data_IF_795963348603
#
_entry.id   IF_795963348603
#
_cell.length_a   1.000
_cell.length_b   1.000
_cell.length_c   1.000
_cell.angle_alpha   90.00
_cell.angle_beta   90.00
_cell.angle_gamma   90.00
#
_symmetry.space_group_name_H-M   'P 1'
#
loop_
_entity.id
_entity.type
_entity.pdbx_description
1 polymer ?
#
# COMPACT_ATOMS: atom_id res chain seq x y z
N UNK A 1 -11.07 44.65 13.45
CA UNK A 1 -10.92 44.64 14.84
C UNK A 1 -11.19 45.99 15.64
N UNK A 2 -12.08 46.13 16.76
CA UNK A 2 -12.42 47.47 17.34
C UNK A 2 -12.31 47.73 18.66
N UNK A 3 -11.80 48.15 19.30
CA UNK A 3 -11.99 48.49 21.17
C UNK A 3 -13.68 48.86 21.32
N UNK A 4 -14.17 47.84 21.88
CA UNK A 4 -15.22 47.99 22.87
C UNK A 4 -14.52 48.08 24.53
N UNK A 5 -15.80 49.56 25.08
CA UNK A 5 -15.80 49.47 26.71
C UNK A 5 -17.18 49.64 27.12
N UNK A 6 -17.26 48.71 27.95
CA UNK A 6 -18.19 48.36 29.08
C UNK A 6 -17.65 48.74 30.42
N UNK A 7 -18.84 49.84 30.38
CA UNK A 7 -18.87 50.66 32.07
C UNK A 7 -20.15 50.06 32.74
N UNK A 8 -19.88 49.36 34.40
CA UNK A 8 -20.89 49.53 34.77
C UNK A 8 -20.63 50.22 36.35
N UNK A 9 -21.25 50.18 37.43
CA UNK A 9 -21.34 50.72 38.14
C UNK A 9 -19.77 50.22 39.38
N UNK A 10 -19.34 49.54 39.25
CA UNK A 10 -18.13 48.94 39.94
C UNK A 10 -16.69 48.67 39.20
N UNK A 11 -16.70 48.61 38.03
CA UNK A 11 -15.47 48.34 37.16
C UNK A 11 -16.10 48.97 35.14
N UNK A 12 -14.70 49.44 34.94
CA UNK A 12 -14.37 49.38 33.65
C UNK A 12 -13.58 48.69 33.04
N UNK A 13 -14.62 47.75 31.99
CA UNK A 13 -13.57 46.11 30.85
C UNK A 13 -13.63 46.71 29.74
N UNK A 14 -12.25 46.48 28.70
CA UNK A 14 -12.01 47.03 27.71
C UNK A 14 -12.01 45.43 26.84
N UNK A 15 -12.68 45.32 25.42
CA UNK A 15 -12.43 44.36 24.89
C UNK A 15 -12.08 44.77 23.29
N UNK A 16 -11.52 43.31 22.67
CA UNK A 16 -11.29 43.45 21.32
C UNK A 16 -13.21 42.94 20.57
N UNK A 17 -13.17 43.84 19.51
CA UNK A 17 -15.08 43.22 19.07
C UNK A 17 -14.50 43.34 17.44
N UNK A 18 -15.01 42.18 16.87
CA UNK A 18 -15.03 41.96 15.68
C UNK A 18 -16.44 42.25 14.78
N UNK A 19 -16.58 42.96 13.84
CA UNK A 19 -17.91 42.63 12.98
C UNK A 19 -17.98 41.46 12.06
N UNK A 20 -19.11 40.53 12.09
CA UNK A 20 -19.42 39.63 11.76
C UNK A 20 -20.17 39.82 10.68
N UNK A 21 -20.80 39.06 9.23
CA UNK A 21 -22.05 38.92 8.96
C UNK A 21 -22.17 37.78 9.21
N UNK A 22 -23.82 37.17 9.69
CA UNK A 22 -24.46 36.33 9.79
C UNK A 22 -25.65 36.59 9.46
N UNK A 23 -26.18 35.72 8.58
CA UNK A 23 -27.71 35.67 7.83
C UNK A 23 -27.46 37.13 7.34
N UNK A 24 -26.74 37.76 6.67
CA UNK A 24 -27.13 38.60 5.79
C UNK A 24 -27.17 39.95 6.53
N UNK A 25 -27.27 40.03 7.72
CA UNK A 25 -26.89 40.83 8.93
C UNK A 25 -25.63 41.38 9.65
N UNK A 26 -25.48 42.40 9.75
CA UNK A 26 -24.01 42.75 10.39
C UNK A 26 -24.37 42.46 12.28
N UNK A 27 -23.61 41.43 12.65
CA UNK A 27 -23.17 41.04 14.27
C UNK A 27 -22.51 41.60 14.69
N UNK A 28 -21.80 41.55 16.20
CA UNK A 28 -20.59 41.64 16.61
C UNK A 28 -20.16 40.73 17.70
N UNK A 29 -18.90 40.35 17.27
CA UNK A 29 -18.44 39.51 18.13
C UNK A 29 -17.51 39.64 18.59
N UNK A 30 -17.37 39.36 20.36
CA UNK A 30 -16.64 39.21 21.06
C UNK A 30 -15.25 38.67 20.69
N UNK A 31 -13.97 38.72 20.22
CA UNK A 31 -12.80 37.89 20.16
C UNK A 31 -12.17 38.08 21.30
N UNK A 32 -11.89 38.97 21.90
CA UNK A 32 -11.04 38.66 23.51
C UNK A 32 -11.43 39.59 24.48
N UNK A 33 -11.43 39.14 25.95
CA UNK A 33 -11.50 40.34 26.60
C UNK A 33 -9.87 40.89 27.20
N UNK A 34 -9.47 41.98 27.04
CA UNK A 34 -8.74 42.50 27.92
C UNK A 34 -8.06 42.62 29.17
N UNK A 35 -8.95 42.86 29.80
CA UNK A 35 -9.34 43.20 31.25
C UNK A 35 -10.06 44.65 31.72
N UNK A 36 -9.82 44.51 32.92
CA UNK A 36 -10.64 45.70 33.90
C UNK A 36 -9.58 46.90 34.10
N UNK A 37 -10.24 48.20 33.83
CA UNK A 37 -9.26 49.58 33.96
C UNK A 37 -8.43 49.09 35.39
N UNK A 38 -8.68 48.48 36.54
CA UNK A 38 -7.69 48.90 37.87
C UNK A 38 -6.69 47.71 37.70
N UNK A 39 -6.84 46.29 36.70
CA UNK A 39 -6.02 45.31 35.84
C UNK A 39 -5.22 45.85 35.19
N UNK A 40 -5.12 46.39 34.16
CA UNK A 40 -4.41 47.31 33.53
C UNK A 40 -3.84 48.17 33.81
N UNK A 41 -3.94 49.33 34.46
CA UNK A 41 -3.56 50.25 35.37
C UNK A 41 -2.04 49.92 36.38
N UNK A 42 -2.44 48.39 36.96
CA UNK A 42 -1.69 47.84 37.44
C UNK A 42 -0.43 47.10 36.95
N UNK A 43 -0.74 46.57 35.73
CA UNK A 43 -0.14 45.87 34.63
C UNK A 43 1.00 46.61 33.73
N UNK A 44 0.45 47.91 33.12
CA UNK A 44 1.28 48.64 32.61
C UNK A 44 2.10 49.67 32.78
N UNK A 45 2.44 49.71 34.09
CA UNK A 45 3.32 50.52 34.74
C UNK A 45 3.58 51.43 34.03
N UNK A 46 2.55 52.79 34.71
CA UNK A 46 2.65 54.45 33.74
C UNK A 46 1.90 54.52 31.99
N UNK A 47 2.08 53.41 31.91
CA UNK A 47 0.98 53.69 30.40
C UNK A 47 -0.45 53.84 30.75
N UNK A 48 -1.20 54.64 29.90
CA UNK A 48 -2.41 55.19 29.79
C UNK A 48 -2.74 53.91 29.11
N UNK A 49 -4.00 52.73 29.49
CA UNK A 49 -4.76 51.94 29.13
C UNK A 49 -5.33 51.45 27.70
N UNK A 50 -5.77 53.06 27.75
CA UNK A 50 -6.69 52.95 26.69
C UNK A 50 -5.45 53.15 25.05
N UNK A 51 -4.85 53.86 25.45
CA UNK A 51 -3.40 53.96 24.65
C UNK A 51 -2.79 52.52 24.24
N UNK A 52 -2.72 51.96 24.93
CA UNK A 52 -1.80 50.43 25.14
C UNK A 52 -3.27 49.91 24.10
N UNK A 53 -4.46 49.58 24.58
CA UNK A 53 -5.44 48.48 24.41
C UNK A 53 -5.75 49.21 22.56
N UNK A 54 -5.52 50.68 22.40
CA UNK A 54 -5.56 50.98 20.60
C UNK A 54 -4.45 50.58 20.13
N UNK A 55 -3.36 50.66 20.64
CA UNK A 55 -2.08 49.93 19.69
C UNK A 55 -1.85 48.43 19.25
N UNK A 56 -2.32 47.60 20.70
CA UNK A 56 -2.87 46.23 20.34
C UNK A 56 -3.68 45.63 19.51
N UNK A 57 -4.74 46.38 19.25
CA UNK A 57 -5.36 46.12 18.61
C UNK A 57 -5.58 47.04 16.71
N UNK A 58 -4.47 47.94 16.96
CA UNK A 58 -3.93 47.88 15.65
C UNK A 58 -2.83 46.46 15.17
N UNK A 59 -2.00 46.37 16.10
CA UNK A 59 -1.27 45.19 16.12
C UNK A 59 -2.29 43.97 15.34
N UNK A 60 -3.14 43.79 15.96
CA UNK A 60 -3.81 42.34 15.66
C UNK A 60 -5.02 42.74 14.34
N UNK A 61 -5.33 43.78 13.97
CA UNK A 61 -5.30 44.17 12.77
C UNK A 61 -4.53 43.92 11.66
N UNK A 62 -3.16 44.39 11.90
CA UNK A 62 -1.77 43.91 11.05
C UNK A 62 -1.78 43.09 10.70
N UNK A 63 -2.35 42.30 11.82
CA UNK A 63 -1.90 40.47 11.56
C UNK A 63 -2.89 40.07 11.13
N UNK A 64 -3.89 40.48 11.12
CA UNK A 64 -5.13 39.78 10.47
C UNK A 64 -5.44 40.31 8.91
N UNK A 65 -4.86 41.31 8.73
CA UNK A 65 -4.33 42.11 7.12
C UNK A 65 -3.39 41.01 6.54
N UNK A 66 -2.51 40.90 6.91
CA UNK A 66 -1.33 39.96 6.82
C UNK A 66 -2.01 38.79 6.22
N UNK A 67 -2.96 38.19 7.29
CA UNK A 67 -3.30 36.77 6.86
C UNK A 67 -4.28 36.42 6.03
N UNK A 68 -5.18 37.76 5.45
CA UNK A 68 -6.04 37.73 4.73
C UNK A 68 -5.58 38.49 3.37
N UNK A 69 -4.15 38.83 3.38
CA UNK A 69 -3.92 39.49 2.38
C UNK A 69 -4.70 38.59 0.39
N UNK A 70 -5.20 39.76 0.18
CA UNK A 70 -5.49 39.51 -1.55
C UNK A 70 -4.64 39.16 -2.18
N UNK A 71 -4.27 38.50 -2.82
CA UNK A 71 -2.54 38.27 -3.68
C UNK A 71 -3.63 38.51 -5.35
N UNK A 72 -4.16 39.95 -5.70
CA UNK A 72 -4.54 40.17 -6.97
C UNK A 72 -3.26 40.03 -8.43
N UNK A 73 -3.51 38.59 -8.69
CA UNK A 73 -2.72 38.11 -10.29
C UNK A 73 -2.79 39.39 -11.05
N UNK A 74 -1.81 40.23 -11.59
CA UNK A 74 -2.34 40.51 -12.55
C UNK A 74 -1.25 40.29 -14.06
N UNK A 75 -2.36 39.61 -14.78
CA UNK A 75 -2.14 38.69 -15.73
C UNK A 75 -1.98 39.69 -17.34
N UNK A 76 -1.20 39.76 -18.25
CA UNK A 76 -1.23 40.01 -20.01
C UNK A 76 -1.83 39.30 -20.40
N UNK A 77 -2.89 39.16 -21.39
CA UNK A 77 -3.13 38.31 -22.21
C UNK A 77 -1.85 38.33 -23.50
N UNK A 78 -1.09 39.26 -23.83
CA UNK A 78 -0.33 39.19 -24.87
C UNK A 78 1.33 38.69 -24.39
N UNK A 79 1.61 38.54 -22.97
CA UNK A 79 2.76 38.38 -22.45
C UNK A 79 2.98 36.73 -22.90
N UNK A 80 4.22 36.73 -23.47
CA UNK A 80 4.16 35.03 -23.90
C UNK A 80 5.26 34.53 -22.55
N UNK A 81 5.05 33.03 -22.57
CA UNK A 81 5.33 32.71 -21.17
C UNK A 81 6.90 32.34 -21.68
N UNK A 82 8.21 32.50 -21.00
CA UNK A 82 9.12 32.44 -20.91
C UNK A 82 9.49 30.60 -21.03
N UNK A 83 10.56 30.48 -22.56
CA UNK A 83 10.66 29.53 -22.56
C UNK A 83 11.41 28.14 -21.24
N UNK A 84 10.91 27.40 -21.04
CA UNK A 84 11.49 26.43 -19.89
C UNK A 84 10.98 26.67 -18.83
N UNK A 85 9.94 27.58 -18.90
CA UNK A 85 9.29 28.10 -17.69
C UNK A 85 7.83 27.26 -17.21
N UNK A 86 8.47 26.09 -16.08
CA UNK A 86 7.99 25.48 -15.43
C UNK A 86 5.99 26.45 -14.66
N UNK A 87 4.93 26.37 -14.95
CA UNK A 87 3.85 27.03 -14.59
C UNK A 87 3.00 25.65 -13.97
N UNK A 88 2.94 25.01 -14.18
CA UNK A 88 1.81 23.18 -14.41
C UNK A 88 2.87 22.27 -12.96
N UNK A 89 1.71 22.30 -12.37
CA UNK A 89 2.13 21.70 -11.04
C UNK A 89 1.06 20.08 -10.99
N UNK A 90 1.70 18.46 -10.75
CA UNK A 90 1.06 17.72 -10.09
C UNK A 90 0.70 18.14 -8.58
N UNK A 91 -0.42 18.09 -7.96
CA UNK A 91 -0.81 17.90 -6.81
C UNK A 91 -0.83 17.03 -6.30
N UNK A 92 -1.41 15.93 -6.83
CA UNK A 92 -1.54 14.19 -6.12
C UNK A 92 -1.03 13.56 -5.66
N UNK A 93 0.18 14.21 -5.36
CA UNK A 93 0.68 13.24 -4.54
C UNK A 93 0.88 14.12 -3.10
N UNK A 94 -0.09 15.08 -2.78
CA UNK A 94 -0.15 15.70 -1.45
C UNK A 94 -1.04 14.59 -0.52
N UNK A 95 -2.06 13.86 -0.81
CA UNK A 95 -2.88 13.16 -0.54
C UNK A 95 -1.82 11.83 0.46
N UNK A 96 -1.00 11.44 -0.38
CA UNK A 96 0.29 10.84 -0.14
C UNK A 96 1.12 11.41 1.07
N UNK A 97 1.40 12.50 0.99
CA UNK A 97 2.45 13.12 1.60
C UNK A 97 1.14 13.05 3.25
N UNK A 98 0.13 13.65 3.33
CA UNK A 98 -0.68 13.36 4.61
C UNK A 98 -0.42 11.86 5.10
N UNK A 99 -0.70 10.96 4.20
CA UNK A 99 -0.60 9.35 5.06
C UNK A 99 1.04 9.78 5.49
N UNK A 100 1.93 9.72 4.34
CA UNK A 100 3.23 9.83 4.91
C UNK A 100 3.93 10.32 6.51
N UNK A 101 3.32 11.38 6.23
CA UNK A 101 3.67 12.25 7.86
C UNK A 101 2.80 11.39 8.73
N UNK A 102 1.20 11.15 8.30
CA UNK A 102 0.67 10.29 9.73
C UNK A 102 1.30 9.07 10.36
N UNK A 103 1.87 8.15 8.88
CA UNK A 103 2.46 6.94 9.63
C UNK A 103 4.33 7.27 9.96
N UNK A 104 4.19 8.77 10.39
CA UNK A 104 5.45 8.95 10.96
C UNK A 104 6.87 8.80 9.83
N UNK A 105 6.52 8.61 8.94
CA UNK A 105 7.97 7.91 8.08
C UNK A 105 8.91 9.61 8.01
N UNK A 106 8.77 10.48 7.89
CA UNK A 106 9.46 11.74 8.30
C UNK A 106 10.64 11.63 9.41
N UNK A 107 9.94 11.02 10.82
CA UNK A 107 10.45 11.31 11.76
C UNK A 107 11.91 9.90 11.69
N UNK A 108 11.41 8.68 10.98
CA UNK A 108 12.12 7.80 10.96
C UNK A 108 13.36 8.27 9.56
N UNK A 109 13.22 8.84 9.30
CA UNK A 109 13.73 9.28 8.01
C UNK A 109 14.70 10.20 8.71
N UNK A 110 14.49 11.49 10.00
CA UNK A 110 15.23 12.15 10.61
C UNK A 110 16.19 11.17 11.28
N UNK A 111 15.58 9.91 12.34
CA UNK A 111 16.53 9.32 13.09
C UNK A 111 17.40 8.65 12.13
N UNK A 112 17.35 8.13 11.09
CA UNK A 112 18.41 7.35 10.08
C UNK A 112 19.40 8.59 9.91
N UNK A 113 18.88 9.56 9.71
CA UNK A 113 19.83 10.63 9.32
C UNK A 113 20.62 10.82 10.03
N UNK A 114 20.24 11.40 11.05
CA UNK A 114 21.11 11.74 12.52
C UNK A 114 22.05 10.74 12.67
N UNK A 115 21.90 8.80 12.59
CA UNK A 115 22.96 8.10 11.97
C UNK A 115 24.00 7.94 11.54
N UNK A 116 23.75 8.27 10.57
CA UNK A 116 24.80 8.01 9.03
C UNK A 116 24.98 9.59 8.96
N UNK A 117 24.69 10.92 8.98
CA UNK A 117 25.13 12.30 9.06
C UNK A 117 25.26 12.42 7.13
N UNK A 118 24.50 12.28 6.91
CA UNK A 118 24.04 12.44 5.29
C UNK A 118 24.56 14.22 4.74
N UNK A 119 25.19 14.16 3.73
CA UNK A 119 25.00 15.16 3.20
C UNK A 119 23.73 15.92 1.65
N UNK A 120 22.59 15.08 2.18
CA UNK A 120 21.16 14.93 1.34
C UNK A 120 20.06 14.88 2.36
N UNK A 121 19.05 15.15 1.89
CA UNK A 121 17.97 14.83 2.58
C UNK A 121 17.42 13.39 2.41
N UNK A 122 17.30 12.80 3.10
CA UNK A 122 17.34 11.29 3.22
C UNK A 122 15.34 11.39 2.99
N UNK A 123 14.62 11.92 3.83
CA UNK A 123 12.94 12.45 3.71
C UNK A 123 12.60 12.92 2.37
N UNK A 124 13.44 13.83 1.92
CA UNK A 124 12.82 14.32 0.58
C UNK A 124 13.07 13.08 -0.70
N UNK A 125 14.06 12.28 -0.50
CA UNK A 125 14.42 11.22 -1.16
C UNK A 125 13.57 10.30 -0.92
N UNK A 126 12.92 9.84 0.41
CA UNK A 126 12.22 8.61 0.73
C UNK A 126 11.06 8.98 0.12
N UNK A 127 10.11 9.97 0.29
CA UNK A 127 9.24 10.34 -0.34
C UNK A 127 9.04 10.28 -1.64
N UNK A 128 9.34 11.20 -2.41
CA UNK A 128 9.87 11.18 -3.67
C UNK A 128 9.62 9.28 -4.32
N UNK A 129 10.44 8.46 -3.59
CA UNK A 129 10.22 7.11 -3.74
C UNK A 129 9.23 6.46 -3.89
N UNK A 130 8.38 6.84 -2.85
CA UNK A 130 7.01 6.30 -2.42
C UNK A 130 5.91 6.72 -3.42
N UNK A 131 6.06 8.66 -3.54
CA UNK A 131 4.92 8.85 -4.24
C UNK A 131 5.22 8.38 -5.76
N UNK A 132 6.17 8.45 -6.40
CA UNK A 132 6.55 8.33 -7.59
C UNK A 132 6.18 6.66 -8.05
N UNK A 133 6.31 5.70 -6.79
CA UNK A 133 6.08 4.36 -6.69
C UNK A 133 4.83 4.63 -6.83
N UNK A 134 3.45 5.24 -6.47
CA UNK A 134 2.13 5.14 -6.10
C UNK A 134 1.38 5.69 -7.56
N UNK A 135 2.36 6.74 -7.88
CA UNK A 135 1.50 7.84 -8.93
C UNK A 135 2.47 7.66 -10.46
N UNK A 136 3.03 7.58 -10.43
CA UNK A 136 3.94 6.84 -11.48
C UNK A 136 5.18 5.40 -11.81
N UNK A 137 4.48 4.22 -11.57
CA UNK A 137 5.39 3.27 -11.11
C UNK A 137 6.26 2.88 -12.42
N UNK A 138 7.74 3.69 -11.93
CA UNK A 138 8.97 3.40 -13.64
C UNK A 138 9.83 3.76 -12.33
N UNK A 139 11.13 3.18 -13.42
CA UNK A 139 12.88 3.45 -12.74
C UNK A 139 12.74 4.19 -11.72
N UNK A 140 13.93 4.50 -11.10
CA UNK A 140 14.43 4.98 -9.79
C UNK A 140 14.57 6.52 -10.61
N UNK A 141 15.61 6.80 -12.11
CA UNK A 141 16.11 7.73 -12.81
C UNK A 141 14.24 8.30 -13.20
N UNK A 142 13.52 7.57 -13.71
CA UNK A 142 12.11 8.20 -14.18
C UNK A 142 11.58 8.54 -13.18
N UNK A 143 11.12 8.42 -11.70
CA UNK A 143 11.18 9.04 -10.71
C UNK A 143 11.79 10.45 -10.26
N UNK A 144 13.06 10.04 -10.14
CA UNK A 144 14.06 11.28 -9.77
C UNK A 144 13.66 12.67 -11.42
N UNK A 145 13.21 11.96 -12.43
CA UNK A 145 12.75 13.22 -13.58
C UNK A 145 11.37 14.15 -13.09
N UNK A 146 10.39 12.67 -12.67
CA UNK A 146 9.23 13.07 -12.37
C UNK A 146 9.18 13.89 -11.61
N UNK A 147 9.81 14.10 -10.58
CA UNK A 147 9.92 14.50 -9.30
C UNK A 147 9.77 16.35 -9.51
N UNK A 148 10.18 16.72 -10.63
CA UNK A 148 10.14 17.82 -10.39
C UNK A 148 9.04 18.61 -11.41
N UNK A 149 7.85 17.55 -11.55
CA UNK A 149 6.47 18.04 -11.90
C UNK A 149 5.49 18.06 -10.72
N UNK A 150 6.22 18.01 -9.47
CA UNK A 150 5.32 18.04 -8.17
C UNK A 150 5.88 19.63 -8.02
N UNK A 151 4.90 20.24 -7.16
CA UNK A 151 4.76 21.64 -6.30
C UNK A 151 5.82 21.87 -5.47
N UNK A 152 6.20 20.95 -4.34
CA UNK A 152 7.29 21.07 -3.81
C UNK A 152 8.31 20.62 -5.19
N UNK A 153 9.20 21.60 -5.73
CA UNK A 153 10.68 21.14 -6.16
C UNK A 153 11.67 19.91 -5.66
N UNK A 154 12.74 19.12 -5.45
CA UNK A 154 13.38 18.31 -5.02
C UNK A 154 14.96 19.20 -4.82
N UNK A 155 15.38 18.71 -3.52
CA UNK A 155 16.89 20.10 -3.30
C UNK A 155 18.08 18.65 -3.65
N UNK A 156 17.69 17.28 -3.81
CA UNK A 156 18.52 16.40 -4.05
C UNK A 156 19.12 16.29 -5.71
N UNK A 157 20.07 15.48 -6.05
CA UNK A 157 21.16 14.87 -7.27
C UNK A 157 20.27 13.98 -7.59
N UNK A 158 20.44 13.30 -8.56
CA UNK A 158 20.13 11.78 -8.69
C UNK A 158 21.66 10.66 -7.93
N UNK A 159 22.24 11.41 -7.90
CA UNK A 159 23.48 10.36 -7.19
C UNK A 159 23.03 10.14 -5.57
N UNK A 160 22.38 11.09 -5.12
CA UNK A 160 21.66 10.90 -3.99
C UNK A 160 20.28 9.59 -3.56
N UNK A 161 19.74 9.90 -4.59
CA UNK A 161 18.95 8.68 -4.87
C UNK A 161 19.46 7.63 -4.65
N UNK A 162 20.63 6.84 -5.17
CA UNK A 162 21.28 5.66 -5.71
C UNK A 162 22.08 5.68 -4.49
N UNK A 163 22.86 6.68 -3.37
CA UNK A 163 23.19 6.50 -2.08
C UNK A 163 22.60 6.05 -1.39
N UNK A 164 21.05 6.74 -1.00
CA UNK A 164 19.86 6.59 -0.44
C UNK A 164 19.52 5.15 -0.23
N UNK A 165 18.82 4.17 -1.58
CA UNK A 165 18.76 2.82 -1.32
C UNK A 165 19.80 1.90 -0.37
N UNK A 166 21.11 2.24 -0.64
CA UNK A 166 21.73 1.25 0.48
C UNK A 166 21.55 1.93 1.52
N UNK A 167 21.30 2.86 1.83
CA UNK A 167 20.83 3.11 3.79
C UNK A 167 19.64 2.34 3.90
N UNK A 168 18.76 2.89 3.15
CA UNK A 168 17.06 2.23 3.01
C UNK A 168 17.39 0.60 3.35
N UNK A 169 17.88 0.20 2.62
CA UNK A 169 18.64 -1.46 2.48
C UNK A 169 18.60 -2.25 4.25
N UNK A 170 20.05 -1.06 4.36
CA UNK A 170 20.31 -1.25 5.80
C UNK A 170 19.66 -1.22 6.56
N UNK A 171 18.80 0.12 6.45
CA UNK A 171 17.76 0.33 8.03
C UNK A 171 16.19 -0.69 7.77
N UNK A 172 15.99 -1.38 6.52
CA UNK A 172 14.92 -1.96 6.37
C UNK A 172 14.50 -2.52 7.65
N UNK A 173 15.12 -3.22 8.67
CA UNK A 173 14.30 -4.05 9.69
C UNK A 173 13.56 -2.55 11.09
N UNK A 174 14.53 -1.70 10.75
CA UNK A 174 14.11 -0.20 11.56
C UNK A 174 12.76 0.28 10.84
N UNK A 175 12.63 0.47 9.79
CA UNK A 175 11.48 1.19 8.97
C UNK A 175 10.77 0.01 9.17
N UNK A 176 10.62 -0.81 9.04
CA UNK A 176 9.23 -1.86 9.02
C UNK A 176 8.86 -2.10 10.59
N UNK A 177 9.54 -1.82 11.27
CA UNK A 177 9.09 -1.93 12.66
C UNK A 177 8.31 -0.96 13.28
N UNK A 178 9.26 0.37 13.26
CA UNK A 178 8.78 1.72 13.25
C UNK A 178 7.30 1.70 12.95
N UNK A 179 7.28 1.68 11.36
CA UNK A 179 6.17 1.70 10.36
C UNK A 179 5.14 0.48 11.27
N UNK A 180 5.28 -0.44 11.38
CA UNK A 180 4.33 -1.60 12.07
C UNK A 180 3.84 -0.70 13.04
N UNK A 181 4.29 -0.32 13.89
CA UNK A 181 4.13 0.62 15.81
C UNK A 181 3.76 1.71 15.14
N UNK A 182 3.74 2.84 14.13
CA UNK A 182 3.27 3.84 13.89
C UNK A 182 1.83 3.44 13.12
N UNK A 183 1.19 2.67 12.64
CA UNK A 183 0.06 2.27 11.83
C UNK A 183 -0.78 1.72 13.16
N UNK A 184 -0.67 1.15 13.93
CA UNK A 184 -1.54 0.80 14.93
C UNK A 184 -2.28 1.87 15.68
N UNK A 185 -1.96 3.09 15.49
CA UNK A 185 -2.18 4.24 15.86
C UNK A 185 -3.02 4.87 14.91
N UNK A 186 -3.37 4.64 13.58
CA UNK A 186 -4.32 4.75 12.06
C UNK A 186 -5.72 4.36 12.28
N UNK A 187 -4.96 2.34 12.08
CA UNK A 187 -6.10 1.68 12.17
C UNK A 187 -5.41 0.49 13.19
N UNK A 188 -6.68 -0.08 13.74
CA UNK A 188 -6.75 -1.44 13.69
C UNK A 188 -5.75 -2.49 13.49
N UNK A 189 -5.89 -3.76 14.00
CA UNK A 189 -5.32 -4.63 13.24
C UNK A 189 -6.16 -5.80 13.71
N UNK A 190 -6.64 -6.62 12.37
CA UNK A 190 -7.43 -7.91 12.09
C UNK A 190 -6.12 -9.12 12.63
N UNK A 191 -6.23 -9.23 13.76
CA UNK A 191 -5.15 -10.12 14.28
C UNK A 191 -5.91 -11.61 14.88
N UNK A 192 -7.02 -11.83 14.29
CA UNK A 192 -7.75 -12.88 14.27
C UNK A 192 -7.12 -14.17 13.76
N UNK A 193 -6.25 -13.43 12.13
CA UNK A 193 -5.82 -14.33 11.20
C UNK A 193 -4.32 -14.10 11.07
N UNK A 194 -3.15 -14.30 10.71
CA UNK A 194 -1.99 -14.07 10.00
C UNK A 194 -1.35 -14.80 8.89
N UNK A 195 -1.50 -13.91 7.74
CA UNK A 195 -1.39 -14.27 6.22
C UNK A 195 -0.17 -14.41 6.51
N UNK A 196 0.78 -15.45 5.79
CA UNK A 196 2.03 -15.31 5.23
C UNK A 196 2.37 -15.87 4.39
N UNK A 197 2.74 -15.22 2.80
CA UNK A 197 3.04 -15.74 1.33
C UNK A 197 4.07 -15.27 1.50
N UNK A 198 4.47 -16.40 0.28
CA UNK A 198 6.08 -16.51 0.31
C UNK A 198 5.99 -16.15 -1.52
N UNK A 199 6.77 -15.12 -1.75
CA UNK A 199 7.59 -15.03 -3.72
C UNK A 199 8.96 -15.13 -3.93
N UNK A 200 8.83 -15.08 -5.32
CA UNK A 200 10.17 -15.06 -5.67
C UNK A 200 10.66 -13.91 -6.87
N UNK A 201 11.97 -13.42 -6.27
CA UNK A 201 12.32 -12.46 -7.62
C UNK A 201 13.57 -12.95 -8.10
N UNK A 202 13.27 -12.83 -9.77
CA UNK A 202 14.09 -13.49 -10.51
C UNK A 202 15.38 -12.29 -11.32
N UNK A 203 16.62 -12.69 -11.52
CA UNK A 203 17.51 -11.95 -12.08
C UNK A 203 18.21 -12.28 -13.06
N UNK A 204 18.39 -11.61 -14.18
CA UNK A 204 19.22 -11.76 -15.49
C UNK A 204 20.56 -11.44 -15.36
N UNK A 205 20.53 -12.30 -14.76
CA UNK A 205 22.36 -12.51 -14.37
C UNK A 205 22.72 -13.95 -14.80
N UNK A 206 23.86 -13.96 -15.17
CA UNK A 206 24.52 -15.35 -15.28
C UNK A 206 25.00 -16.05 -14.30
N UNK A 207 25.44 -15.82 -13.05
CA UNK A 207 25.76 -16.45 -11.87
C UNK A 207 25.09 -16.09 -10.37
N UNK A 208 25.02 -17.16 -9.63
CA UNK A 208 24.99 -16.40 -8.44
C UNK A 208 25.61 -15.67 -7.28
N UNK A 209 25.28 -14.46 -6.48
CA UNK A 209 25.51 -13.41 -6.12
C UNK A 209 24.87 -12.82 -5.04
N UNK A 210 25.28 -13.44 -3.54
CA UNK A 210 24.83 -13.07 -2.18
C UNK A 210 23.62 -13.62 -2.20
N UNK A 211 22.42 -12.66 -1.64
CA UNK A 211 21.40 -13.56 -1.53
C UNK A 211 20.91 -13.94 -2.93
N UNK A 212 20.74 -13.83 -4.55
CA UNK A 212 20.46 -14.36 -5.56
C UNK A 212 21.32 -15.28 -5.75
N UNK A 213 20.51 -16.22 -5.58
CA UNK A 213 21.00 -17.93 -5.57
C UNK A 213 20.00 -18.83 -6.56
N UNK A 214 20.68 -19.80 -7.08
CA UNK A 214 19.51 -20.81 -7.75
C UNK A 214 18.97 -21.65 -6.92
N UNK A 215 17.76 -21.49 -7.25
CA UNK A 215 16.61 -22.14 -6.65
C UNK A 215 15.01 -22.25 -7.33
N UNK A 216 14.54 -22.99 -6.52
CA UNK A 216 12.80 -23.24 -7.38
C UNK A 216 11.89 -21.69 -7.65
N UNK A 217 12.46 -21.40 -9.04
CA UNK A 217 11.74 -19.97 -9.80
C UNK A 217 10.66 -20.53 -9.78
N UNK A 218 9.22 -19.57 -9.04
CA UNK A 218 8.08 -19.86 -9.52
C UNK A 218 7.71 -19.48 -11.15
N UNK A 219 8.16 -18.55 -11.60
CA UNK A 219 8.32 -18.78 -13.30
C UNK A 219 9.09 -19.65 -13.87
N UNK A 220 9.34 -20.64 -12.98
CA UNK A 220 10.02 -21.90 -13.79
C UNK A 220 11.75 -21.57 -14.83
N UNK A 221 11.93 -19.90 -14.32
CA UNK A 221 13.38 -19.50 -14.72
C UNK A 221 14.70 -20.09 -14.11
N UNK A 222 15.26 -20.56 -15.14
CA UNK A 222 16.86 -21.11 -14.78
C UNK A 222 17.58 -19.98 -14.06
N UNK A 223 17.61 -18.79 -13.65
CA UNK A 223 17.92 -17.42 -13.17
C UNK A 223 17.93 -17.34 -11.87
N UNK A 224 19.51 -17.15 -11.30
CA UNK A 224 19.20 -16.52 -9.89
C UNK A 224 17.83 -16.21 -9.31
N UNK A 225 17.85 -16.10 -8.35
CA UNK A 225 16.23 -15.79 -7.44
C UNK A 225 16.50 -15.43 -5.92
N UNK A 226 15.97 -14.02 -5.33
CA UNK A 226 15.87 -13.88 -3.79
C UNK A 226 14.34 -14.73 -4.06
N UNK A 227 13.90 -14.61 -2.70
CA UNK A 227 13.18 -15.16 -2.06
C UNK A 227 12.58 -14.03 -1.13
N UNK A 228 11.30 -13.90 -1.26
CA UNK A 228 10.13 -12.90 -0.42
C UNK A 228 9.19 -13.49 0.20
N UNK A 229 9.37 -13.11 1.50
CA UNK A 229 8.37 -13.54 2.52
C UNK A 229 7.43 -12.10 2.97
N UNK A 230 6.20 -12.23 3.15
CA UNK A 230 5.04 -11.36 3.12
C UNK A 230 3.94 -11.44 4.62
N UNK A 231 3.92 -10.88 5.57
CA UNK A 231 3.71 -11.38 6.66
C UNK A 231 1.93 -10.17 6.32
N UNK A 232 0.86 -10.12 6.06
CA UNK A 232 -0.35 -9.61 6.75
C UNK A 232 -1.22 -9.90 7.69
N UNK A 233 -2.05 -9.08 7.76
CA UNK A 233 -3.51 -9.04 9.22
C UNK A 233 -4.59 -9.48 8.01
N UNK A 234 -5.58 -9.93 8.77
CA UNK A 234 -6.72 -10.44 8.01
C UNK A 234 -8.07 -10.21 7.47
N UNK A 235 -7.14 -8.52 7.27
CA UNK A 235 -7.79 -7.34 6.34
C UNK A 235 -6.29 -7.36 4.67
N UNK A 236 -5.80 -7.86 5.11
CA UNK A 236 -4.58 -8.28 3.90
C UNK A 236 -3.77 -6.87 4.04
N UNK A 237 -3.63 -6.20 5.09
CA UNK A 237 -2.70 -5.35 5.55
C UNK A 237 -0.95 -5.73 5.61
N UNK A 238 0.11 -5.16 4.49
CA UNK A 238 1.33 -5.88 4.70
C UNK A 238 2.09 -5.34 6.64
N UNK A 239 2.41 -6.13 7.28
CA UNK A 239 3.14 -5.94 8.34
C UNK A 239 4.33 -5.87 8.37
N UNK A 240 5.16 -7.14 7.75
CA UNK A 240 6.45 -7.12 7.85
C UNK A 240 6.66 -8.12 6.35
N UNK A 241 8.22 -7.74 5.81
CA UNK A 241 8.49 -8.76 4.64
C UNK A 241 9.97 -9.05 5.27
N UNK A 242 10.61 -9.91 4.80
CA UNK A 242 11.71 -10.74 5.11
C UNK A 242 12.42 -11.12 3.89
N UNK A 243 13.26 -11.16 3.38
CA UNK A 243 14.18 -11.55 2.17
C UNK A 243 14.85 -12.35 2.69
N UNK A 244 15.15 -13.69 1.93
CA UNK A 244 15.95 -14.60 2.16
C UNK A 244 16.84 -15.17 0.65
N UNK A 245 17.98 -16.09 0.74
CA UNK A 245 18.55 -16.81 -0.27
C UNK A 245 17.83 -17.59 -1.16
N UNK A 246 17.14 -17.35 -2.68
CA UNK A 246 17.21 -18.41 -3.52
C UNK A 246 17.14 -19.38 -3.12
N UNK A 247 18.17 -20.48 -2.47
CA UNK A 247 18.26 -21.75 -2.90
C UNK A 247 17.15 -22.11 -0.73
N UNK A 248 17.30 -21.16 -0.19
CA UNK A 248 16.39 -21.45 0.89
C UNK A 248 15.24 -22.17 1.46
N UNK A 249 14.69 -23.14 1.82
CA UNK A 249 13.25 -23.08 2.30
C UNK A 249 12.28 -22.38 2.72
N UNK A 250 10.96 -22.18 2.25
CA UNK A 250 10.15 -20.93 2.55
C UNK A 250 9.80 -21.05 3.95
N UNK A 251 11.05 -21.10 5.27
CA UNK A 251 10.60 -20.96 6.48
C UNK A 251 10.60 -19.71 6.79
N UNK A 252 10.19 -19.36 7.78
CA UNK A 252 10.00 -18.23 8.67
C UNK A 252 11.53 -18.03 8.98
N UNK A 253 11.85 -16.53 8.96
CA UNK A 253 13.50 -16.24 9.42
C UNK A 253 12.69 -16.07 10.54
N UNK A 254 12.99 -15.75 11.82
CA UNK A 254 12.71 -15.63 13.07
C UNK A 254 13.86 -14.06 13.36
N UNK A 255 13.50 -13.47 12.90
CA UNK A 255 14.27 -11.91 13.08
C UNK A 255 13.06 -10.86 13.94
N UNK A 256 13.84 -10.23 14.70
CA UNK A 256 12.96 -9.50 16.32
C UNK A 256 11.67 -9.01 15.79
N UNK A 257 11.70 -8.83 14.43
CA UNK A 257 10.36 -8.01 13.90
C UNK A 257 9.00 -9.09 13.94
N UNK A 258 9.69 -9.89 12.96
CA UNK A 258 8.57 -11.00 12.82
C UNK A 258 8.19 -12.07 14.32
N UNK A 259 9.23 -12.20 15.02
CA UNK A 259 8.99 -12.37 16.59
C UNK A 259 7.66 -11.85 17.14
N UNK A 260 8.26 -10.23 17.25
CA UNK A 260 7.40 -9.43 17.45
C UNK A 260 6.13 -9.60 17.17
N UNK A 261 6.00 -9.51 15.82
CA UNK A 261 4.59 -9.88 15.09
C UNK A 261 3.60 -11.19 15.55
N UNK A 262 4.24 -12.31 15.51
CA UNK A 262 4.00 -13.45 16.00
C UNK A 262 3.66 -13.57 17.46
N UNK A 263 4.01 -12.70 18.10
CA UNK A 263 3.59 -12.21 20.10
C UNK A 263 2.78 -11.45 20.04
N UNK A 264 2.62 -10.32 19.22
CA UNK A 264 1.98 -9.83 18.72
C UNK A 264 -0.05 -10.42 18.46
N UNK A 265 0.21 -11.33 17.71
CA UNK A 265 -0.22 -12.16 16.91
C UNK A 265 -0.75 -13.36 17.97
N UNK A 266 0.04 -13.99 18.90
CA UNK A 266 -0.03 -15.11 20.06
C UNK A 266 -1.22 -16.12 20.05
N UNK A 267 -2.54 -15.53 19.76
CA UNK A 267 -4.01 -15.91 19.54
C UNK A 267 -4.70 -15.93 18.68
N UNK A 268 -3.58 -15.38 17.33
CA UNK A 268 -3.93 -15.68 15.55
C UNK A 268 -4.19 -16.73 15.16
N UNK A 269 -4.81 -17.23 14.08
CA UNK A 269 -4.43 -18.61 13.66
C UNK A 269 -3.26 -18.37 12.58
N UNK A 270 -2.31 -18.67 12.55
CA UNK A 270 -1.36 -18.22 11.58
C UNK A 270 -1.58 -19.35 9.92
N UNK A 271 -2.00 -18.38 9.41
CA UNK A 271 -2.07 -19.33 7.92
C UNK A 271 -1.18 -18.94 6.88
N UNK A 272 -0.49 -20.00 6.44
CA UNK A 272 0.84 -19.95 5.40
C UNK A 272 -0.18 -20.31 4.15
N UNK A 273 0.28 -19.38 3.28
CA UNK A 273 -0.58 -19.48 2.15
C UNK A 273 0.92 -19.78 1.01
N UNK A 274 0.46 -20.97 0.25
CA UNK A 274 1.82 -21.23 -0.86
C UNK A 274 0.95 -21.72 -1.71
N UNK A 275 1.92 -21.48 -2.85
CA UNK A 275 1.71 -21.99 -4.25
C UNK A 275 2.26 -23.76 -4.64
N UNK A 276 1.15 -24.51 -5.64
CA UNK A 276 1.26 -25.48 -5.69
C UNK A 276 2.65 -26.32 -6.51
N UNK A 277 3.61 -25.31 -6.00
CA UNK A 277 5.06 -25.98 -6.44
C UNK A 277 6.22 -25.87 -5.49
N UNK A 278 5.28 -25.46 -3.83
CA UNK A 278 5.76 -25.73 -2.78
C UNK A 278 5.15 -26.08 -1.81
N UNK A 279 4.14 -27.22 -1.97
CA UNK A 279 2.87 -27.61 -1.45
C UNK A 279 3.56 -28.97 -1.11
N UNK A 280 4.84 -29.12 -0.93
CA UNK A 280 5.06 -30.66 -0.39
C UNK A 280 4.66 -31.48 0.58
N UNK A 281 4.29 -32.49 0.74
CA UNK A 281 3.12 -33.32 1.80
C UNK A 281 3.88 -32.52 3.13
N UNK A 282 5.86 -33.09 3.18
CA UNK A 282 6.40 -32.75 4.21
C UNK A 282 6.15 -31.07 4.79
N UNK A 283 5.75 -30.12 4.10
CA UNK A 283 5.37 -28.80 4.13
C UNK A 283 3.96 -28.33 4.90
N UNK A 284 3.10 -29.00 4.26
CA UNK A 284 1.62 -29.20 4.68
C UNK A 284 1.24 -29.76 6.15
N UNK A 285 1.85 -30.70 6.34
CA UNK A 285 2.02 -31.31 8.00
C UNK A 285 2.57 -30.65 8.96
N UNK A 286 3.66 -29.52 8.21
CA UNK A 286 4.73 -28.83 9.39
C UNK A 286 4.50 -27.58 9.87
N UNK A 287 2.71 -26.88 8.53
CA UNK A 287 2.18 -26.03 8.51
C UNK A 287 0.76 -26.35 9.35
N UNK A 288 0.81 -27.43 9.31
CA UNK A 288 -0.59 -28.31 10.24
C UNK A 288 -0.30 -28.46 11.75
N UNK A 289 1.06 -27.79 12.33
CA UNK A 289 0.93 -28.03 13.60
C UNK A 289 0.85 -27.16 14.10
N UNK A 290 0.13 -27.36 15.66
CA UNK A 290 -0.41 -26.14 16.77
C UNK A 290 -1.42 -25.08 16.02
N UNK A 291 -1.15 -24.01 16.40
CA UNK A 291 -2.41 -23.12 16.15
C UNK A 291 -1.91 -22.46 14.29
N UNK A 292 -1.15 -23.50 13.84
CA UNK A 292 -0.88 -23.38 12.44
C UNK A 292 -2.00 -23.55 11.29
N UNK A 293 -2.47 -22.79 10.63
CA UNK A 293 -2.68 -23.82 9.35
C UNK A 293 -2.10 -23.33 7.89
N UNK A 294 -2.61 -23.67 6.74
CA UNK A 294 -2.08 -23.52 5.42
C UNK A 294 -3.14 -23.51 4.80
N UNK A 295 -3.27 -22.60 3.40
CA UNK A 295 -4.16 -22.50 2.25
C UNK A 295 -2.93 -23.07 0.88
N UNK A 296 -2.84 -24.09 0.14
CA UNK A 296 -2.01 -24.47 -0.86
C UNK A 296 -2.70 -24.25 -1.98
N UNK A 297 -2.60 -24.25 -3.10
CA UNK A 297 -3.22 -24.76 -4.09
C UNK A 297 -2.50 -26.22 -4.92
N UNK A 298 -3.56 -27.12 -5.43
CA UNK A 298 -3.56 -28.17 -5.61
C UNK A 298 -3.87 -28.40 -7.26
N UNK A 299 -3.04 -29.07 -8.16
CA UNK A 299 -3.70 -29.52 -9.20
C UNK A 299 -4.82 -30.53 -8.98
N UNK A 300 -5.52 -30.38 -9.92
CA UNK A 300 -7.43 -31.58 -10.06
C UNK A 300 -6.67 -32.73 -10.86
N UNK A 301 -5.70 -32.50 -11.75
CA UNK A 301 -4.99 -33.92 -12.29
C UNK A 301 -4.24 -34.76 -11.36
N UNK A 302 -3.50 -33.91 -9.98
CA UNK A 302 -2.58 -35.00 -9.54
C UNK A 302 -3.85 -35.79 -8.38
N UNK A 303 -5.03 -35.37 -8.11
CA UNK A 303 -6.00 -35.64 -7.41
C UNK A 303 -6.13 -37.02 -7.40
N UNK A 304 -6.58 -38.00 -6.59
CA UNK A 304 -7.13 -39.51 -6.53
C UNK A 304 -8.14 -39.85 -7.13
N UNK A 305 -8.84 -40.70 -8.23
CA UNK A 305 -9.39 -40.79 -9.10
C UNK A 305 -11.46 -40.24 -8.84
N UNK A 306 -11.19 -40.72 -7.52
CA UNK A 306 -12.47 -40.24 -7.13
C UNK A 306 -12.84 -39.02 -6.75
N UNK A 307 -11.65 -38.03 -6.26
CA UNK A 307 -12.07 -36.50 -6.26
C UNK A 307 -11.64 -36.06 -7.38
N UNK A 308 -11.25 -36.85 -8.41
CA UNK A 308 -11.22 -35.55 -9.49
C UNK A 308 -12.18 -36.02 -10.43
N UNK A 309 -13.09 -37.17 -10.06
CA UNK A 309 -14.20 -37.46 -10.45
C UNK A 309 -15.77 -36.17 -10.13
N UNK A 310 -15.25 -36.16 -8.28
CA UNK A 310 -16.46 -35.09 -7.52
C UNK A 310 -15.96 -33.46 -8.01
N UNK A 311 -14.42 -33.27 -8.48
CA UNK A 311 -14.05 -31.85 -8.55
C UNK A 311 -14.70 -31.50 -10.18
N UNK A 312 -15.03 -32.60 -10.81
CA UNK A 312 -15.61 -31.93 -12.49
C UNK A 312 -16.70 -32.24 -12.68
N UNK A 313 -17.74 -32.75 -11.29
CA UNK A 313 -18.95 -33.18 -11.21
C UNK A 313 -19.70 -31.55 -11.89
N UNK A 314 -20.60 -31.66 -12.59
CA UNK A 314 -20.98 -30.64 -13.34
C UNK A 314 -22.23 -30.00 -12.42
N UNK A 315 -22.92 -30.74 -11.11
CA UNK A 315 -23.80 -30.36 -10.21
C UNK A 315 -23.32 -30.14 -8.74
N UNK A 316 -23.26 -29.66 -7.87
CA UNK A 316 -23.25 -29.57 -6.56
C UNK A 316 -22.52 -28.41 -6.21
N UNK A 317 -22.68 -27.18 -6.69
CA UNK A 317 -21.96 -26.34 -6.95
C UNK A 317 -22.81 -24.82 -6.00
N UNK A 318 -21.85 -24.36 -5.46
CA UNK A 318 -23.02 -23.05 -4.39
C UNK A 318 -21.89 -21.63 -4.52
N UNK A 319 -22.82 -20.78 -4.09
CA UNK A 319 -22.68 -19.52 -3.76
C UNK A 319 -22.46 -19.21 -2.89
N UNK A 320 -21.38 -18.30 -2.55
CA UNK A 320 -20.92 -17.61 -1.09
C UNK A 320 -22.45 -17.06 -0.18
N UNK A 321 -23.13 -16.31 -1.22
CA UNK A 321 -24.26 -15.66 -0.36
C UNK A 321 -25.27 -16.61 -0.71
N UNK A 322 -25.33 -17.61 -1.20
CA UNK A 322 -26.42 -18.42 -1.45
C UNK A 322 -26.55 -19.61 -1.28
N UNK A 323 -27.47 -20.51 -0.68
CA UNK A 323 -27.74 -21.71 -0.05
C UNK A 323 -28.11 -22.94 -1.40
N UNK A 324 -28.36 -21.88 -2.36
CA UNK A 324 -28.91 -22.97 -3.05
C UNK A 324 -27.76 -23.65 -4.09
N UNK A 325 -27.50 -24.86 -4.61
CA UNK A 325 -27.02 -25.65 -5.39
C UNK A 325 -27.19 -25.49 -6.77
N UNK A 326 -26.33 -25.72 -7.88
CA UNK A 326 -26.21 -25.32 -9.14
C UNK A 326 -25.60 -26.12 -9.86
N UNK A 327 -26.01 -26.36 -11.33
CA UNK A 327 -25.58 -26.74 -12.13
C UNK A 327 -24.84 -25.78 -13.19
N UNK A 328 -23.62 -26.50 -13.22
CA UNK A 328 -22.56 -25.03 -14.17
C UNK A 328 -22.71 -25.09 -15.67
N UNK A 329 -23.59 -26.37 -15.99
CA UNK A 329 -23.98 -26.49 -17.57
C UNK A 329 -24.97 -25.84 -17.89
N UNK A 330 -26.09 -25.21 -17.45
CA UNK A 330 -27.32 -24.75 -16.91
C UNK A 330 -27.16 -23.00 -16.66
N UNK A 331 -26.05 -22.88 -16.08
CA UNK A 331 -25.41 -21.25 -15.75
C UNK A 331 -25.64 -20.19 -16.94
N UNK A 332 -26.73 -19.37 -16.79
CA UNK A 332 -25.99 -18.15 -17.88
C UNK A 332 -25.29 -17.78 -17.80
N UNK A 333 -24.74 -17.17 -18.96
CA UNK A 333 -23.47 -16.57 -19.19
C UNK A 333 -23.26 -14.75 -18.36
N UNK A 334 -24.20 -14.55 -18.90
CA UNK A 334 -24.14 -13.34 -18.60
C UNK A 334 -24.72 -12.22 -17.57
N UNK A 335 -25.53 -13.41 -16.48
CA UNK A 335 -25.94 -12.95 -15.24
C UNK A 335 -24.77 -13.47 -14.15
N UNK A 336 -24.12 -14.31 -14.58
CA UNK A 336 -23.19 -15.08 -13.83
C UNK A 336 -21.66 -14.89 -14.01
N UNK A 337 -21.78 -13.89 -14.86
CA UNK A 337 -20.61 -13.92 -15.40
C UNK A 337 -19.53 -13.40 -14.70
N UNK A 338 -19.78 -12.35 -13.80
CA UNK A 338 -18.43 -11.98 -12.11
C UNK A 338 -18.48 -12.80 -10.94
N UNK A 339 -19.67 -13.89 -11.01
CA UNK A 339 -19.89 -14.70 -10.04
C UNK A 339 -18.42 -15.93 -9.83
N UNK A 340 -18.52 -16.30 -8.71
CA UNK A 340 -17.38 -17.72 -8.10
C UNK A 340 -18.37 -18.94 -7.37
N UNK A 341 -18.39 -19.91 -8.36
CA UNK A 341 -18.86 -20.55 -7.45
C UNK A 341 -17.85 -21.53 -6.93
N UNK A 342 -18.21 -22.54 -6.23
CA UNK A 342 -17.53 -23.25 -5.10
C UNK A 342 -18.06 -25.05 -5.01
N UNK A 343 -17.19 -25.65 -4.70
CA UNK A 343 -17.48 -27.11 -4.00
C UNK A 343 -16.26 -27.25 -2.80
N UNK A 344 -17.23 -27.56 -1.85
CA UNK A 344 -15.87 -28.12 -0.44
C UNK A 344 -16.45 -29.27 0.04
N UNK A 345 -14.95 -30.26 0.21
CA UNK A 345 -15.28 -31.52 1.32
C UNK A 345 -14.04 -31.44 2.10
N UNK A 346 -14.60 -32.24 3.03
CA UNK A 346 -13.32 -32.45 4.34
C UNK A 346 -12.36 -34.14 3.74
N UNK A 347 -11.31 -34.01 2.94
CA UNK A 347 -10.68 -35.46 2.94
C UNK A 347 -9.40 -35.88 3.84
N UNK A 348 -9.18 -36.92 4.06
CA UNK A 348 -8.35 -37.74 5.08
C UNK A 348 -7.15 -38.18 3.98
N UNK A 349 -6.08 -37.99 3.58
CA UNK A 349 -5.05 -38.24 2.95
C UNK A 349 -3.82 -38.26 3.68
N UNK A 350 -3.20 -39.63 3.19
CA UNK A 350 -2.00 -39.30 4.40
C UNK A 350 -1.51 -39.33 5.91
N UNK A 351 -2.95 -39.09 6.14
CA UNK A 351 -2.85 -38.66 7.49
C UNK A 351 -2.91 -37.31 7.70
N UNK A 352 -3.25 -36.77 7.16
CA UNK A 352 -3.48 -35.27 7.49
C UNK A 352 -4.72 -34.91 6.36
N UNK A 353 -5.74 -34.48 7.74
CA UNK A 353 -6.92 -34.28 7.47
C UNK A 353 -7.20 -32.64 6.75
N UNK A 354 -7.55 -32.59 5.16
CA UNK A 354 -8.14 -31.38 4.96
C UNK A 354 -8.95 -30.88 4.41
N UNK A 355 -9.38 -29.40 4.06
CA UNK A 355 -10.64 -29.22 3.43
C UNK A 355 -10.29 -28.80 1.88
N UNK A 356 -10.79 -29.72 0.83
CA UNK A 356 -10.58 -29.39 -0.57
C UNK A 356 -11.82 -28.54 -1.19
N UNK A 357 -11.25 -26.90 -1.53
CA UNK A 357 -12.15 -26.24 -2.41
C UNK A 357 -11.82 -26.08 -3.70
N UNK A 358 -12.54 -26.36 -4.41
CA UNK A 358 -12.63 -26.64 -5.91
C UNK A 358 -13.41 -25.29 -6.37
N UNK A 359 -12.94 -23.88 -7.23
CA UNK A 359 -14.15 -23.12 -7.87
C UNK A 359 -13.89 -23.39 -9.46
N UNK A 360 -15.23 -22.52 -9.79
CA UNK A 360 -15.38 -22.10 -10.70
C UNK A 360 -15.79 -20.77 -11.31
N UNK A 361 -15.91 -20.29 -11.97
CA UNK A 361 -16.02 -18.71 -13.01
C UNK A 361 -15.60 -19.04 -14.42
N UNK A 362 -17.24 -18.44 -14.81
CA UNK A 362 -17.81 -18.10 -16.28
C UNK A 362 -16.31 -17.60 -16.55
N UNK A 363 -15.69 -16.22 -16.31
CA UNK A 363 -14.98 -15.67 -16.86
C UNK A 363 -13.48 -16.44 -17.06
N UNK A 364 -13.45 -17.38 -15.97
CA UNK A 364 -12.00 -18.30 -16.00
C UNK A 364 -12.50 -19.15 -16.92
N UNK A 365 -13.42 -19.60 -17.37
CA UNK A 365 -13.85 -20.80 -18.19
C UNK A 365 -13.44 -20.04 -19.34
N UNK A 366 -14.28 -19.00 -19.61
CA UNK A 366 -14.12 -18.45 -21.18
C UNK A 366 -12.78 -17.95 -21.26
N UNK A 367 -12.29 -17.42 -20.35
CA UNK A 367 -10.28 -17.37 -20.50
C UNK A 367 -9.30 -18.50 -21.03
N UNK A 368 -9.66 -19.72 -20.56
CA UNK A 368 -8.87 -21.14 -20.76
C UNK A 368 -10.03 -21.31 -22.18
N UNK A 369 -10.94 -21.35 -21.97
CA UNK A 369 -11.44 -21.46 -23.67
C UNK A 369 -10.86 -21.07 -24.89
N UNK A 370 -10.26 -20.01 -24.82
CA UNK A 370 -9.71 -18.70 -25.56
C UNK A 370 -8.29 -19.48 -25.79
N UNK A 371 -7.95 -19.66 -24.79
CA UNK A 371 -6.40 -20.22 -24.57
C UNK A 371 -6.34 -21.49 -25.43
N UNK A 372 -7.61 -22.23 -25.56
CA UNK A 372 -7.24 -23.66 -26.18
C UNK A 372 -7.58 -23.36 -27.38
N UNK A 373 -8.60 -22.45 -27.76
CA UNK A 373 -9.11 -22.43 -29.49
C UNK A 373 -8.09 -21.81 -29.95
N UNK A 374 -6.86 -20.56 -29.40
CA UNK A 374 -5.79 -19.93 -30.09
C UNK A 374 -5.14 -21.53 -30.04
N UNK A 375 -4.62 -22.25 -29.38
CA UNK A 375 -3.79 -23.67 -29.23
C UNK A 375 -4.30 -24.33 -30.55
N UNK A 376 -5.79 -24.60 -31.02
CA UNK A 376 -5.97 -25.23 -31.96
C UNK A 376 -5.82 -25.00 -33.20
N UNK A 377 -6.10 -23.44 -33.36
CA UNK A 377 -5.85 -22.63 -34.62
C UNK A 377 -4.49 -23.00 -34.41
N UNK A 378 -3.49 -22.53 -34.06
CA UNK A 378 -2.21 -22.82 -34.40
C UNK A 378 -1.67 -24.23 -34.66
N UNK A 379 -2.08 -25.21 -34.62
CA UNK A 379 -1.96 -25.99 -34.34
C UNK A 379 -2.60 -26.78 -36.50
N UNK A 380 -3.91 -25.93 -36.62
CA UNK A 380 -4.86 -26.28 -38.17
C UNK A 380 -3.76 -26.05 -38.54
N UNK A 381 -2.90 -24.62 -38.85
CA UNK A 381 -2.38 -23.85 -39.51
C UNK A 381 -1.24 -24.28 -39.97
N UNK A 382 -0.53 -25.09 -38.52
CA UNK A 382 0.54 -26.13 -38.56
C UNK A 382 0.25 -27.00 -39.88
N UNK A 383 -0.59 -28.02 -39.72
CA UNK A 383 -0.97 -29.08 -40.23
C UNK A 383 -1.28 -28.65 -41.95
N UNK A 384 -2.06 -27.85 -41.82
CA UNK A 384 -2.25 -26.97 -43.37
C UNK A 384 -0.95 -26.82 -43.87
N UNK A 385 0.01 -25.98 -43.11
CA UNK A 385 1.11 -25.30 -43.89
C UNK A 385 2.56 -25.86 -44.00
N UNK A 386 2.89 -26.87 -42.67
CA UNK A 386 3.77 -28.38 -43.07
C UNK A 386 4.09 -29.34 -41.97
N UNK A 387 3.11 -30.35 -42.18
CA UNK A 387 3.05 -31.74 -41.70
C UNK A 387 4.65 -32.36 -40.85
N UNK A 388 5.83 -31.95 -41.21
CA UNK A 388 6.90 -32.88 -41.20
C UNK A 388 7.60 -32.04 -39.64
N UNK A 389 7.10 -31.25 -38.91
CA UNK A 389 7.94 -30.62 -37.82
C UNK A 389 7.27 -30.88 -36.56
N UNK A 390 6.75 -31.99 -36.28
CA UNK A 390 6.04 -32.63 -34.98
C UNK A 390 7.30 -33.14 -34.37
N UNK A 391 8.29 -32.45 -33.46
CA UNK A 391 9.10 -32.91 -32.86
C UNK A 391 7.90 -33.07 -31.05
N UNK A 392 8.54 -33.81 -30.29
CA UNK A 392 7.93 -33.79 -28.72
C UNK A 392 7.92 -32.09 -28.22
N UNK A 393 6.73 -32.52 -27.67
CA UNK A 393 5.94 -31.04 -27.41
C UNK A 393 5.73 -30.79 -25.64
N UNK A 394 5.92 -29.23 -25.16
CA UNK A 394 6.16 -29.40 -23.73
C UNK A 394 4.33 -29.18 -23.29
N UNK A 395 3.73 -29.34 -22.09
CA UNK A 395 2.11 -29.31 -21.89
C UNK A 395 1.04 -27.91 -22.69
N UNK A 396 1.96 -26.98 -23.01
CA UNK A 396 1.14 -26.07 -23.15
C UNK A 396 1.72 -25.66 -24.86
N UNK A 397 2.32 -26.42 -25.26
CA UNK A 397 2.35 -26.52 -26.85
C UNK A 397 1.23 -26.74 -27.78
N UNK A 398 0.71 -26.30 -28.42
CA UNK A 398 -0.10 -26.74 -29.59
C UNK A 398 -0.18 -27.69 -30.02
N UNK A 399 1.15 -28.38 -30.65
CA UNK A 399 1.85 -29.78 -31.46
C UNK A 399 1.15 -30.77 -30.14
N UNK A 400 0.44 -30.59 -29.09
CA UNK A 400 0.31 -32.04 -28.34
C UNK A 400 -1.17 -32.19 -28.26
N UNK A 401 -2.10 -31.73 -29.61
CA UNK A 401 -3.30 -32.11 -29.89
C UNK A 401 -3.78 -32.53 -30.82
N UNK A 402 -2.15 -33.32 -31.66
CA UNK A 402 -2.04 -34.11 -32.51
C UNK A 402 -1.46 -35.59 -32.11
#
# INVERSE_FOLDING_TARGET
>A
MRLSISKSKNATSFYVIQSVFENGRRSTKVVEKLGTLAELQQKLNGRDPIEWAKSYIEELNQKEKEQSREVILKYSPSKVISKDQQRFFNGGYLFLQQIYHDLNLHKVSADISKKYKFSFDLNAILSRLLYGRILFPSSKLATYKHSSKFIEQTDFELQHVYRALEVISKEMDFIQSSLYTNSLKISKRNTGILYYDCTNYFFEIEQEDGLKQYGASKEHRPNPIIQMGLFMDGDGIPLAFNLNSGNTNEQITLKPLEQKILSDFKLSKFVVCTDAGLASEKNRRFNNEGERAFITTQSIKKLKKHLKGWSLESKGWHLADHDKTYDITELDEETYKDKCFFKERWIKENGLEQKLIVTYSIKYKNYQRQIRHSQIERAQKLLDSNPTKLSKSHQNDYKRFN
#
